data_IF_461086447927
#
_entry.id   IF_461086447927
#
_cell.length_a   1.000
_cell.length_b   1.000
_cell.length_c   1.000
_cell.angle_alpha   90.00
_cell.angle_beta   90.00
_cell.angle_gamma   90.00
#
_symmetry.space_group_name_H-M   'P 1'
#
loop_
_entity.id
_entity.type
_entity.pdbx_description
1 polymer ?
#
# COMPACT_ATOMS: atom_id res chain seq x y z
N UNK A 1 28.76 -9.05 -61.43
CA UNK A 1 29.54 -9.18 -59.89
C UNK A 1 28.36 -8.17 -59.48
N UNK A 2 27.22 -8.67 -58.36
CA UNK A 2 26.52 -8.02 -57.43
C UNK A 2 26.64 -7.75 -55.99
N UNK A 3 27.27 -6.64 -55.94
CA UNK A 3 27.59 -6.27 -54.16
C UNK A 3 26.60 -6.30 -53.67
N UNK A 4 26.18 -7.11 -52.62
CA UNK A 4 25.32 -7.47 -51.28
C UNK A 4 25.58 -5.84 -50.49
N UNK A 5 24.40 -5.42 -50.75
CA UNK A 5 24.21 -4.51 -49.53
C UNK A 5 24.26 -4.72 -48.23
N UNK A 6 25.13 -4.73 -47.03
CA UNK A 6 24.70 -4.71 -45.94
C UNK A 6 23.55 -3.58 -45.23
N UNK A 7 22.40 -4.21 -44.87
CA UNK A 7 21.83 -3.41 -43.95
C UNK A 7 22.46 -3.51 -42.50
N UNK A 8 22.38 -2.33 -42.04
CA UNK A 8 22.94 -2.02 -40.96
C UNK A 8 21.65 -2.07 -40.11
N UNK A 9 21.93 -3.05 -39.14
CA UNK A 9 20.69 -2.96 -38.04
C UNK A 9 20.91 -1.78 -37.29
N UNK A 10 20.38 -1.43 -36.90
CA UNK A 10 20.05 0.21 -36.08
C UNK A 10 20.07 -0.26 -34.52
N UNK A 11 20.69 -0.06 -33.78
CA UNK A 11 21.14 -0.68 -32.37
C UNK A 11 19.97 0.76 -31.87
N UNK A 12 18.73 -0.15 -31.60
CA UNK A 12 17.88 -0.09 -30.65
C UNK A 12 18.31 0.88 -29.46
N UNK A 13 18.94 2.73 -29.19
CA UNK A 13 18.89 2.83 -27.99
C UNK A 13 18.29 2.32 -26.89
N UNK A 14 18.99 1.49 -26.07
CA UNK A 14 18.07 1.16 -24.47
C UNK A 14 17.50 2.41 -24.17
N UNK A 15 16.42 2.89 -23.58
CA UNK A 15 15.35 3.70 -23.09
C UNK A 15 16.18 3.94 -21.94
N UNK A 16 16.84 4.99 -21.63
CA UNK A 16 17.71 5.30 -20.09
C UNK A 16 16.26 4.59 -19.05
N UNK A 17 16.78 3.67 -18.03
CA UNK A 17 15.32 3.37 -17.12
C UNK A 17 14.49 5.11 -16.31
N UNK A 18 13.58 4.42 -15.87
CA UNK A 18 13.58 5.89 -14.92
C UNK A 18 13.86 5.75 -14.56
N UNK A 19 14.41 4.89 -13.28
CA UNK A 19 15.11 5.09 -11.95
C UNK A 19 16.43 4.13 -11.83
N UNK A 20 17.09 5.20 -11.90
CA UNK A 20 18.46 4.64 -11.78
C UNK A 20 19.18 3.47 -11.04
N UNK A 21 19.24 4.40 -9.87
CA UNK A 21 19.53 3.32 -8.08
C UNK A 21 18.32 4.09 -7.55
N UNK A 22 17.54 2.86 -7.07
CA UNK A 22 15.99 2.44 -6.16
C UNK A 22 16.75 1.80 -4.57
N UNK A 23 16.79 2.57 -3.77
CA UNK A 23 16.62 2.15 -2.22
C UNK A 23 15.59 1.34 -1.57
N UNK A 24 15.14 0.34 -1.32
CA UNK A 24 13.94 -0.13 -0.60
C UNK A 24 14.14 -0.37 0.71
N UNK A 25 13.41 0.24 1.64
CA UNK A 25 13.80 -0.15 3.17
C UNK A 25 12.60 -0.60 3.07
N UNK A 26 12.62 -2.31 4.03
CA UNK A 26 11.67 -3.07 3.90
C UNK A 26 11.20 -4.06 2.73
N UNK A 27 11.61 -5.26 2.71
CA UNK A 27 11.78 -5.55 1.43
C UNK A 27 10.96 -6.86 1.52
N UNK A 28 9.11 -6.35 1.78
CA UNK A 28 8.49 -7.23 1.99
C UNK A 28 7.43 -7.31 0.86
N UNK A 29 5.85 -7.65 1.20
CA UNK A 29 5.20 -7.74 0.33
C UNK A 29 5.52 -6.36 -0.83
N UNK A 30 4.84 -5.34 -0.53
CA UNK A 30 5.18 -4.13 -0.89
C UNK A 30 6.07 -3.70 -1.64
N UNK A 31 6.81 -3.51 -1.19
CA UNK A 31 8.52 -3.16 -1.52
C UNK A 31 9.03 -4.34 -2.34
N UNK A 32 9.00 -5.42 -2.54
CA UNK A 32 9.57 -6.56 -3.17
C UNK A 32 8.67 -6.61 -4.64
N UNK A 33 7.35 -6.39 -4.19
CA UNK A 33 6.38 -6.27 -5.30
C UNK A 33 6.41 -4.92 -6.47
N UNK A 34 6.79 -3.89 -5.75
CA UNK A 34 7.13 -2.85 -6.58
C UNK A 34 8.74 -3.16 -7.31
N UNK A 35 9.56 -3.37 -6.52
CA UNK A 35 10.63 -4.30 -7.14
C UNK A 35 11.05 -4.82 -8.74
N UNK A 36 9.92 -6.01 -7.73
CA UNK A 36 9.74 -7.00 -9.10
C UNK A 36 8.63 -6.13 -10.22
N UNK A 37 7.76 -5.66 -9.61
CA UNK A 37 6.70 -5.00 -10.99
C UNK A 37 7.79 -4.16 -12.04
N UNK A 38 8.82 -2.77 -11.23
CA UNK A 38 9.74 -1.90 -11.99
C UNK A 38 10.74 -2.60 -12.84
N UNK A 39 11.47 -3.70 -12.30
CA UNK A 39 12.45 -4.98 -13.21
C UNK A 39 11.40 -5.52 -14.54
N UNK A 40 10.65 -6.17 -14.19
CA UNK A 40 9.22 -6.64 -15.28
C UNK A 40 9.63 -5.73 -16.57
N UNK A 41 9.50 -3.99 -16.50
CA UNK A 41 9.12 -3.27 -17.13
C UNK A 41 10.25 -2.56 -17.68
N UNK A 42 11.45 -2.85 -17.23
CA UNK A 42 13.08 -2.29 -17.60
C UNK A 42 13.17 -0.91 -17.20
N UNK A 43 12.02 -0.42 -16.00
CA UNK A 43 12.42 0.94 -15.09
C UNK A 43 12.70 1.12 -14.12
N UNK A 44 13.86 0.26 -13.78
CA UNK A 44 14.76 0.45 -12.64
C UNK A 44 15.70 -0.24 -13.07
N UNK A 45 16.96 0.69 -13.02
CA UNK A 45 18.10 0.04 -13.38
C UNK A 45 18.96 -0.93 -11.98
N UNK A 46 18.95 -0.32 -10.77
CA UNK A 46 19.41 -1.40 -9.61
C UNK A 46 18.39 -1.08 -8.23
N UNK A 47 17.98 -1.98 -7.65
CA UNK A 47 17.06 -2.12 -6.57
C UNK A 47 18.43 -2.37 -5.27
N UNK A 48 18.46 -1.76 -4.93
CA UNK A 48 19.26 -2.10 -3.21
C UNK A 48 18.28 -2.57 -1.92
N UNK A 49 18.19 -3.28 -1.64
CA UNK A 49 17.64 -3.20 -0.06
C UNK A 49 18.11 -3.04 0.92
N UNK A 50 17.40 -2.64 2.17
CA UNK A 50 17.38 -2.71 3.26
C UNK A 50 16.30 -3.13 4.33
N UNK A 51 16.85 -3.92 5.38
CA UNK A 51 15.93 -4.51 6.19
C UNK A 51 16.54 -5.34 7.60
N UNK A 52 15.53 -5.34 8.01
CA UNK A 52 15.84 -5.68 9.76
C UNK A 52 16.43 -7.39 9.94
N UNK A 53 15.54 -8.13 8.93
CA UNK A 53 15.83 -9.65 8.70
C UNK A 53 16.76 -9.79 7.60
N UNK A 54 17.60 -10.60 8.03
CA UNK A 54 19.18 -11.10 7.22
C UNK A 54 18.68 -11.91 6.53
N UNK A 55 17.56 -13.15 6.94
CA UNK A 55 17.48 -14.21 6.25
C UNK A 55 16.11 -13.69 5.37
N UNK A 56 14.99 -13.08 5.47
CA UNK A 56 14.42 -12.12 4.39
C UNK A 56 14.94 -11.65 3.30
N UNK A 57 15.82 -11.08 3.65
CA UNK A 57 16.91 -9.96 2.18
C UNK A 57 17.86 -10.88 1.68
N UNK A 58 18.11 -12.26 2.24
CA UNK A 58 18.48 -13.54 1.37
C UNK A 58 18.04 -13.77 0.06
N UNK A 59 16.95 -14.07 1.19
CA UNK A 59 15.69 -14.87 0.12
C UNK A 59 15.21 -13.40 -0.84
N UNK A 60 15.08 -12.42 -0.38
CA UNK A 60 14.81 -11.52 -1.52
C UNK A 60 15.62 -11.18 -3.00
N UNK A 61 16.71 -11.40 -2.52
CA UNK A 61 18.07 -11.56 -3.55
C UNK A 61 18.12 -12.89 -4.37
N UNK A 62 17.66 -13.78 -3.86
CA UNK A 62 17.72 -15.12 -3.89
C UNK A 62 16.43 -15.11 -5.42
N UNK A 63 15.58 -14.95 -4.95
CA UNK A 63 14.29 -14.99 -5.76
C UNK A 63 14.54 -13.75 -6.56
N UNK A 64 15.44 -12.64 -6.93
CA UNK A 64 15.96 -11.83 -7.78
C UNK A 64 15.04 -10.51 -8.18
N UNK A 65 14.34 -10.43 -6.61
CA UNK A 65 13.74 -8.97 -6.22
C UNK A 65 14.56 -8.08 -6.01
N UNK A 66 15.99 -8.07 -5.23
CA UNK A 66 16.48 -7.13 -4.76
C UNK A 66 18.11 -7.57 -5.68
N UNK A 67 18.67 -6.49 -6.04
CA UNK A 67 20.50 -6.67 -6.22
C UNK A 67 21.39 -6.61 -5.23
N UNK A 68 20.75 -6.24 -4.66
CA UNK A 68 22.21 -5.80 -3.59
C UNK A 68 21.03 -6.01 -2.15
N UNK A 69 21.76 -6.50 -1.29
CA UNK A 69 21.87 -6.02 -0.08
C UNK A 69 22.71 -4.91 0.63
N UNK A 70 22.06 -3.76 1.14
CA UNK A 70 22.93 -2.83 2.24
C UNK A 70 23.73 -3.47 2.82
N UNK A 71 24.91 -3.54 3.06
CA UNK A 71 25.86 -3.34 4.15
C UNK A 71 25.58 -2.03 5.43
N UNK A 72 25.27 -1.08 5.09
CA UNK A 72 25.08 0.29 5.51
C UNK A 72 23.94 0.99 4.96
N UNK A 73 22.65 1.19 5.84
CA UNK A 73 21.80 2.00 5.60
C UNK A 73 22.00 3.55 4.65
N UNK A 74 22.74 4.46 5.67
CA UNK A 74 23.47 5.57 5.38
C UNK A 74 24.27 5.53 4.02
N UNK A 75 25.08 4.49 3.93
CA UNK A 75 25.87 4.42 2.28
C UNK A 75 25.05 3.89 1.50
N UNK A 76 23.56 3.38 1.72
CA UNK A 76 23.22 2.82 0.33
C UNK A 76 22.28 4.12 -0.07
N UNK A 77 22.33 5.00 0.55
CA UNK A 77 21.09 6.47 0.03
C UNK A 77 22.52 7.51 -0.71
N UNK A 78 23.24 7.50 -0.56
CA UNK A 78 23.84 8.73 -0.71
C UNK A 78 24.19 8.79 -2.44
N UNK A 79 23.46 7.71 -2.99
CA UNK A 79 23.68 8.06 -4.92
C UNK A 79 22.36 7.58 -5.09
N UNK A 80 21.42 7.29 -3.89
CA UNK A 80 19.54 6.95 -4.80
C UNK A 80 19.12 8.02 -5.03
N UNK A 81 18.49 7.47 -6.33
CA UNK A 81 17.53 8.66 -7.09
C UNK A 81 16.51 8.35 -6.45
N UNK A 82 16.06 7.13 -6.09
CA UNK A 82 14.57 6.93 -5.48
C UNK A 82 14.90 6.65 -4.57
N UNK A 83 14.38 6.73 -2.93
CA UNK A 83 14.52 6.01 -1.60
C UNK A 83 12.45 5.44 -1.02
N UNK A 84 12.44 4.57 -1.14
CA UNK A 84 10.86 3.75 -0.28
C UNK A 84 11.10 3.54 0.51
N UNK A 85 10.19 3.96 1.63
CA UNK A 85 10.09 3.23 2.59
C UNK A 85 8.69 2.55 2.70
N UNK A 86 8.99 1.00 2.76
CA UNK A 86 8.02 0.19 2.85
C UNK A 86 7.88 -0.40 4.32
N UNK A 87 8.41 -0.16 5.15
CA UNK A 87 8.78 -0.62 6.70
C UNK A 87 7.06 -0.63 7.41
N UNK A 88 7.11 -1.25 9.16
CA UNK A 88 6.26 -1.38 9.51
C UNK A 88 6.17 0.46 10.23
N UNK A 89 4.77 1.39 10.36
CA UNK A 89 4.79 2.79 10.39
C UNK A 89 5.50 3.49 11.80
N UNK A 90 5.61 2.25 12.65
CA UNK A 90 6.53 2.28 13.91
C UNK A 90 7.97 2.82 13.46
N UNK A 91 8.60 2.51 12.52
CA UNK A 91 10.01 2.17 12.08
C UNK A 91 10.51 3.61 11.44
N UNK A 92 9.05 4.28 10.77
CA UNK A 92 9.31 5.33 9.88
C UNK A 92 10.26 6.41 10.52
N UNK A 93 9.84 7.13 11.59
CA UNK A 93 10.47 7.70 12.24
C UNK A 93 12.31 7.61 12.34
N UNK A 94 12.43 6.66 12.75
CA UNK A 94 13.78 6.25 13.00
C UNK A 94 14.38 5.80 11.92
N UNK A 95 13.97 5.08 10.75
CA UNK A 95 14.70 5.32 9.55
C UNK A 95 14.47 6.47 8.87
N UNK A 96 13.89 7.35 8.86
CA UNK A 96 14.28 8.68 7.93
C UNK A 96 14.85 9.70 8.96
N UNK A 97 15.21 9.42 10.38
CA UNK A 97 16.30 9.96 11.10
C UNK A 97 17.80 9.76 11.14
N UNK A 98 17.83 8.23 10.30
CA UNK A 98 19.25 7.24 10.40
C UNK A 98 19.43 8.29 9.06
N UNK A 99 18.10 8.33 7.93
CA UNK A 99 18.66 8.15 6.76
C UNK A 99 19.33 9.91 6.03
N UNK A 100 18.41 10.44 6.85
CA UNK A 100 18.46 12.08 6.56
C UNK A 100 19.74 13.16 6.58
N UNK A 101 20.88 12.99 7.44
CA UNK A 101 21.77 13.33 6.94
C UNK A 101 22.65 12.41 5.79
N UNK A 102 22.29 11.75 5.09
CA UNK A 102 23.20 10.87 4.03
C UNK A 102 22.66 10.88 2.71
N UNK A 103 21.01 11.43 2.47
CA UNK A 103 21.00 11.67 1.16
C UNK A 103 21.60 12.81 0.41
N UNK A 104 21.06 12.37 -0.87
CA UNK A 104 21.84 13.22 -1.56
C UNK A 104 20.97 14.66 -2.58
N UNK A 105 21.46 15.29 -2.88
CA UNK A 105 21.22 16.91 -3.20
C UNK A 105 19.95 16.47 -3.96
N UNK A 106 19.30 15.41 -4.96
CA UNK A 106 18.51 15.32 -5.77
C UNK A 106 17.71 13.49 -5.56
N UNK A 107 18.03 13.12 -4.27
CA UNK A 107 17.38 11.84 -4.01
C UNK A 107 15.71 12.44 -3.78
N UNK A 108 15.08 11.39 -4.53
CA UNK A 108 13.29 11.63 -4.10
C UNK A 108 12.99 10.21 -2.71
N UNK A 109 12.38 11.14 -1.71
CA UNK A 109 12.20 10.24 -0.52
C UNK A 109 10.77 9.84 -1.01
N UNK A 110 9.83 8.66 -0.98
CA UNK A 110 8.69 8.08 -1.03
C UNK A 110 7.99 6.98 0.25
N UNK A 111 7.16 7.04 0.70
CA UNK A 111 6.73 5.65 1.38
C UNK A 111 5.02 5.11 0.77
N UNK A 112 5.60 4.01 1.31
CA UNK A 112 3.88 3.40 0.80
C UNK A 112 3.31 2.68 2.26
N UNK A 113 3.24 3.86 3.47
CA UNK A 113 2.52 3.28 4.51
C UNK A 113 0.73 3.79 4.49
N UNK A 114 0.35 3.19 5.43
CA UNK A 114 -1.15 3.01 5.42
C UNK A 114 -1.88 4.17 6.27
N UNK A 115 -0.97 5.12 6.65
CA UNK A 115 -1.50 6.31 7.55
C UNK A 115 -0.65 7.68 6.45
N UNK A 116 -0.80 8.87 6.75
CA UNK A 116 0.12 9.92 6.22
C UNK A 116 0.07 11.27 7.33
N UNK A 117 -0.70 11.36 7.74
CA UNK A 117 -0.16 12.65 8.43
C UNK A 117 0.50 12.26 9.49
N UNK A 118 0.82 11.16 10.11
CA UNK A 118 1.77 11.01 11.24
C UNK A 118 3.38 10.94 10.18
N UNK A 119 3.09 10.11 8.91
CA UNK A 119 4.26 9.97 8.08
C UNK A 119 4.94 11.32 7.79
N UNK A 120 3.97 12.10 6.89
CA UNK A 120 4.04 13.57 6.91
C UNK A 120 5.20 14.11 7.90
N UNK A 121 4.36 14.10 9.36
CA UNK A 121 5.03 15.38 10.18
C UNK A 121 6.54 14.39 11.61
N UNK A 122 6.92 13.07 10.84
CA UNK A 122 7.81 12.59 10.45
C UNK A 122 8.96 13.26 9.80
N UNK A 123 8.51 13.03 8.48
CA UNK A 123 9.71 13.73 6.93
C UNK A 123 9.53 14.94 7.61
N UNK A 124 8.47 15.65 7.91
CA UNK A 124 9.03 17.79 8.34
C UNK A 124 10.14 17.54 9.30
N UNK A 125 9.62 16.84 10.25
CA UNK A 125 10.72 16.71 11.64
C UNK A 125 12.12 16.44 11.26
N UNK A 126 12.34 15.63 10.30
CA UNK A 126 14.36 14.81 10.21
C UNK A 126 14.24 15.04 8.60
N UNK A 127 13.88 15.08 7.40
CA UNK A 127 14.14 15.63 6.44
C UNK A 127 14.79 16.95 6.34
N UNK A 128 14.39 17.87 7.18
CA UNK A 128 15.11 19.30 7.12
C UNK A 128 14.71 19.97 5.17
N UNK A 129 15.92 20.26 4.67
CA UNK A 129 15.32 21.06 3.14
C UNK A 129 15.31 19.44 2.07
N UNK A 130 15.98 18.37 2.21
CA UNK A 130 15.19 17.15 1.98
C UNK A 130 13.53 16.61 2.13
N UNK A 131 12.84 17.64 3.06
CA UNK A 131 11.24 17.18 2.64
C UNK A 131 10.75 18.08 1.54
N UNK A 132 10.88 18.76 1.13
CA UNK A 132 10.72 19.19 -0.57
C UNK A 132 10.64 18.32 -1.33
N UNK A 133 11.49 17.09 -1.89
CA UNK A 133 11.66 15.96 -2.09
C UNK A 133 10.87 14.44 -1.49
N UNK A 134 10.04 14.65 -0.75
CA UNK A 134 9.24 13.58 0.16
C UNK A 134 7.96 14.08 -0.69
N UNK A 135 7.27 12.41 -0.86
CA UNK A 135 6.44 11.90 -1.80
C UNK A 135 5.75 11.43 -0.92
N UNK A 136 4.62 11.57 -0.40
CA UNK A 136 3.40 10.84 0.81
C UNK A 136 3.03 10.07 -0.17
N UNK A 137 2.78 8.68 -0.08
CA UNK A 137 2.44 7.85 -0.71
C UNK A 137 1.70 6.54 -0.57
N UNK A 138 0.11 6.03 -0.44
CA UNK A 138 -0.56 4.66 -0.20
C UNK A 138 -0.74 3.88 -1.18
N UNK A 139 0.16 2.64 -1.66
CA UNK A 139 -0.47 1.75 -2.62
C UNK A 139 -1.99 1.25 -1.84
N UNK A 140 -2.93 1.66 -2.54
CA UNK A 140 -4.15 0.70 -1.91
C UNK A 140 -3.97 -0.95 -2.37
N UNK A 141 -2.87 -1.95 -2.25
CA UNK A 141 -3.36 -3.23 -2.50
C UNK A 141 -2.44 -3.62 -1.42
N UNK A 142 -2.55 -5.12 -1.65
CA UNK A 142 -2.20 -5.80 -0.07
C UNK A 142 -2.96 -7.33 0.07
N UNK A 143 -2.24 -8.02 0.59
CA UNK A 143 -2.63 -9.16 1.06
C UNK A 143 -2.74 -9.96 2.35
N UNK A 144 -2.94 -10.66 3.41
CA UNK A 144 -2.94 -11.12 4.59
C UNK A 144 -0.92 -12.09 4.36
N UNK A 145 -0.42 -12.28 3.40
CA UNK A 145 0.83 -12.36 3.66
C UNK A 145 2.15 -11.86 3.82
N UNK A 146 2.96 -12.00 3.96
CA UNK A 146 4.24 -10.97 4.51
C UNK A 146 5.14 -11.63 4.11
N UNK A 147 6.25 -11.02 3.75
CA UNK A 147 7.86 -10.56 3.70
C UNK A 147 8.20 -11.05 2.13
N UNK A 148 9.82 -11.11 1.41
CA UNK A 148 9.84 -11.35 0.20
C UNK A 148 9.45 -12.52 -0.34
N UNK A 149 8.79 -13.48 0.23
CA UNK A 149 8.49 -14.52 -0.57
C UNK A 149 6.90 -13.99 -0.81
N UNK A 150 6.05 -13.28 -0.47
CA UNK A 150 4.63 -13.10 -0.50
C UNK A 150 4.69 -11.82 -2.10
N UNK A 151 5.81 -11.21 -2.18
CA UNK A 151 6.20 -10.38 -3.41
C UNK A 151 5.57 -10.62 -4.67
N UNK A 152 5.14 -10.46 -5.54
CA UNK A 152 4.79 -10.65 -6.53
C UNK A 152 4.38 -9.55 -7.74
N UNK A 153 4.72 -9.60 -9.19
CA UNK A 153 5.23 -8.37 -10.09
C UNK A 153 3.97 -7.89 -10.37
N UNK A 154 2.60 -8.24 -10.02
CA UNK A 154 1.30 -8.10 -10.96
C UNK A 154 0.10 -7.37 -9.66
N UNK A 155 0.71 -7.80 -8.46
CA UNK A 155 0.14 -7.00 -6.95
C UNK A 155 -0.57 -5.75 -7.55
N UNK A 156 -0.26 -4.71 -8.05
CA UNK A 156 -0.31 -3.42 -8.44
C UNK A 156 -1.42 -3.34 -9.45
N UNK A 157 -1.29 -4.04 -10.60
CA UNK A 157 -2.65 -4.23 -11.39
C UNK A 157 -4.00 -4.05 -11.24
N UNK A 158 -3.94 -2.77 -11.68
CA UNK A 158 -5.51 -2.30 -11.45
C UNK A 158 -6.00 -2.16 -9.88
N UNK A 159 -5.36 -1.53 -9.30
CA UNK A 159 -5.30 -0.71 -8.22
C UNK A 159 -4.99 0.71 -7.92
N UNK A 160 -5.22 1.08 -7.00
CA UNK A 160 -4.73 2.81 -6.42
C UNK A 160 -3.90 3.01 -5.80
N UNK A 161 -2.71 4.17 -6.28
CA UNK A 161 -2.33 4.96 -5.16
C UNK A 161 -3.08 6.13 -4.56
N UNK A 162 -2.48 6.71 -3.49
CA UNK A 162 -3.05 7.86 -3.29
C UNK A 162 -1.93 8.37 -2.79
N UNK A 163 -1.94 9.63 -3.41
CA UNK A 163 -0.39 10.45 -3.22
C UNK A 163 -0.71 11.57 -2.50
N UNK A 164 -0.33 12.21 -1.48
CA UNK A 164 -0.61 13.12 -0.56
C UNK A 164 0.13 14.24 -0.07
N UNK A 165 0.54 14.87 -1.42
CA UNK A 165 1.33 16.11 -0.99
C UNK A 165 1.42 17.69 -0.61
N UNK A 166 2.01 17.98 0.11
CA UNK A 166 2.27 18.88 0.93
C UNK A 166 2.52 20.04 0.15
N UNK A 167 1.96 21.07 0.53
CA UNK A 167 2.27 22.32 -0.35
C UNK A 167 4.14 22.76 -0.91
N UNK A 168 5.21 22.05 0.17
CA UNK A 168 6.54 22.81 -0.15
C UNK A 168 6.83 21.00 -1.25
N UNK A 169 5.78 20.50 -1.48
CA UNK A 169 6.68 19.18 -2.40
C UNK A 169 6.56 19.67 -3.61
N UNK A 170 7.63 19.05 -4.04
CA UNK A 170 8.61 19.76 -5.65
C UNK A 170 7.41 18.64 -6.43
N UNK A 171 6.29 19.27 -7.26
CA UNK A 171 6.12 19.03 -8.21
C UNK A 171 6.83 17.90 -9.38
N UNK A 172 8.10 18.08 -9.39
CA UNK A 172 8.54 17.38 -10.05
C UNK A 172 9.23 15.87 -9.76
N UNK A 173 9.23 15.77 -7.90
CA UNK A 173 9.32 14.72 -7.35
C UNK A 173 8.04 14.08 -7.55
N UNK A 174 6.99 14.63 -7.58
CA UNK A 174 5.50 13.93 -7.63
C UNK A 174 5.56 13.40 -8.69
N UNK A 175 5.60 14.07 -9.36
CA UNK A 175 5.72 13.66 -11.14
C UNK A 175 6.38 11.99 -11.21
N UNK A 176 7.72 12.05 -10.52
CA UNK A 176 8.35 10.76 -10.77
C UNK A 176 8.23 9.89 -10.13
N UNK A 177 7.62 9.85 -8.73
CA UNK A 177 7.34 9.10 -8.18
C UNK A 177 5.72 8.64 -8.67
N UNK A 178 4.81 9.93 -8.51
CA UNK A 178 3.30 9.24 -9.51
C UNK A 178 3.59 8.21 -11.09
N UNK A 179 4.89 8.98 -11.82
CA UNK A 179 5.39 7.97 -12.59
C UNK A 179 6.33 6.13 -12.44
N UNK A 180 6.32 6.52 -11.66
CA UNK A 180 7.23 5.34 -10.95
C UNK A 180 6.03 4.27 -10.67
N UNK A 181 5.02 4.83 -10.05
CA UNK A 181 3.83 4.01 -9.60
C UNK A 181 2.80 3.58 -10.25
N UNK A 182 2.58 4.19 -11.78
CA UNK A 182 2.04 4.31 -13.21
C UNK A 182 2.51 3.03 -13.67
N UNK A 183 3.64 2.96 -13.81
CA UNK A 183 4.34 1.91 -14.82
C UNK A 183 4.75 0.78 -13.60
N UNK A 184 4.08 0.61 -12.73
CA UNK A 184 4.31 -0.55 -11.66
C UNK A 184 2.64 -0.99 -11.83
N UNK A 185 1.70 -0.23 -12.62
CA UNK A 185 0.07 -0.64 -12.55
C UNK A 185 -0.37 0.16 -11.91
N UNK A 186 -0.30 1.06 -11.19
CA UNK A 186 -1.36 1.71 -10.06
C UNK A 186 -1.92 2.73 -10.75
N UNK A 187 -3.42 3.13 -10.60
CA UNK A 187 -4.00 4.41 -11.03
C UNK A 187 -3.55 5.30 -9.84
N UNK A 188 -2.91 6.25 -10.64
CA UNK A 188 -2.89 7.48 -9.23
C UNK A 188 -3.53 8.47 -8.95
N UNK A 189 -3.80 9.06 -8.05
CA UNK A 189 -5.32 10.05 -7.42
C UNK A 189 -4.31 10.80 -5.85
N UNK A 190 -4.72 12.30 -6.11
CA UNK A 190 -4.27 12.59 -5.12
C UNK A 190 -5.70 13.42 -4.22
N UNK A 191 -4.79 13.55 -3.12
CA UNK A 191 -5.74 14.00 -1.35
C UNK A 191 -5.05 14.26 -0.92
N UNK A 192 -5.46 15.42 0.77
CA UNK A 192 -4.96 15.62 1.68
C UNK A 192 -4.80 14.71 2.37
N UNK A 193 -3.86 15.20 3.30
CA UNK A 193 -3.54 13.60 3.76
C UNK A 193 -4.79 13.53 5.26
N UNK A 194 -5.31 14.56 5.89
CA UNK A 194 -6.52 14.27 6.74
C UNK A 194 -7.54 13.78 6.21
N UNK A 195 -7.79 14.24 4.99
CA UNK A 195 -8.88 13.52 4.81
C UNK A 195 -8.65 11.90 3.64
N UNK A 196 -7.08 11.45 3.46
CA UNK A 196 -6.76 10.50 3.38
C UNK A 196 -7.30 9.71 4.50
N UNK A 197 -6.15 10.25 6.06
CA UNK A 197 -6.54 9.33 6.89
C UNK A 197 -8.00 9.12 7.46
N UNK A 198 -9.13 10.10 7.67
CA UNK A 198 -10.65 10.16 7.59
C UNK A 198 -11.03 8.82 7.05
N UNK A 199 -10.86 8.84 5.52
CA UNK A 199 -11.18 8.39 4.97
C UNK A 199 -10.75 6.69 5.09
N UNK A 200 -9.65 6.49 4.98
CA UNK A 200 -9.15 4.76 5.56
C UNK A 200 -8.97 4.36 6.91
N UNK A 201 -9.55 5.05 7.72
CA UNK A 201 -10.37 4.86 8.67
C UNK A 201 -11.50 4.37 8.99
N UNK A 202 -12.18 4.84 8.09
CA UNK A 202 -13.86 4.18 7.97
C UNK A 202 -13.75 3.04 6.85
N UNK A 203 -12.68 3.15 5.46
CA UNK A 203 -13.02 2.12 4.66
C UNK A 203 -11.83 0.92 4.97
N UNK A 204 -10.93 0.94 6.01
CA UNK A 204 -10.05 -0.16 5.79
C UNK A 204 -9.38 -0.68 7.16
N UNK A 205 -9.37 0.65 7.88
CA UNK A 205 -8.82 0.55 9.69
C UNK A 205 -9.93 0.00 10.57
N UNK A 206 -11.00 0.26 10.65
CA UNK A 206 -12.22 0.01 10.82
C UNK A 206 -12.87 -1.71 10.97
N UNK A 207 -12.62 -2.15 9.60
CA UNK A 207 -12.88 -3.19 8.95
C UNK A 207 -11.76 -4.37 10.07
N UNK A 208 -10.84 -3.61 9.82
CA UNK A 208 -9.81 -4.71 10.24
C UNK A 208 -9.62 -5.09 11.82
N UNK A 209 -10.11 -3.96 12.60
CA UNK A 209 -10.01 -3.72 14.18
C UNK A 209 -11.44 -5.00 14.53
N UNK A 210 -12.36 -4.64 13.17
CA UNK A 210 -13.94 -5.63 13.55
C UNK A 210 -13.37 -6.94 13.47
N UNK A 211 -12.84 -6.95 12.50
CA UNK A 211 -12.40 -8.78 12.18
C UNK A 211 -11.49 -8.95 13.16
N UNK A 212 -10.29 -8.57 13.59
CA UNK A 212 -9.95 -9.09 14.98
C UNK A 212 -10.48 -8.88 16.49
N UNK A 213 -11.43 -7.99 16.60
CA UNK A 213 -12.27 -8.27 17.27
C UNK A 213 -13.33 -9.52 17.60
N UNK A 214 -13.75 -9.73 16.45
CA UNK A 214 -14.81 -10.83 15.94
C UNK A 214 -14.44 -12.01 16.44
N UNK A 215 -12.96 -11.99 15.80
CA UNK A 215 -11.83 -13.58 16.13
C UNK A 215 -11.68 -13.20 17.60
N UNK A 216 -11.58 -12.33 18.29
CA UNK A 216 -11.01 -12.73 19.45
C UNK A 216 -12.09 -13.08 20.77
N UNK A 217 -13.38 -11.92 20.22
CA UNK A 217 -14.29 -12.61 20.99
C UNK A 217 -14.91 -14.18 21.06
N UNK A 218 -14.51 -14.68 19.69
CA UNK A 218 -14.95 -16.21 19.69
C UNK A 218 -14.14 -16.72 20.04
N UNK A 219 -12.64 -16.23 19.70
CA UNK A 219 -11.69 -17.07 21.27
C UNK A 219 -11.72 -17.39 22.63
N UNK A 220 -12.38 -15.89 23.05
CA UNK A 220 -12.48 -16.26 24.63
C UNK A 220 -13.76 -17.04 24.95
N UNK A 221 -14.61 -17.95 24.67
CA UNK A 221 -15.38 -19.05 24.62
C UNK A 221 -14.41 -20.04 25.07
N UNK A 222 -14.74 -20.58 25.91
CA UNK A 222 -13.97 -22.06 26.64
C UNK A 222 -14.34 -23.30 25.50
N UNK A 223 -15.33 -23.25 24.71
CA UNK A 223 -15.43 -24.19 23.62
C UNK A 223 -15.60 -24.09 21.94
N UNK A 224 -14.11 -22.46 21.95
CA UNK A 224 -13.66 -22.23 21.21
C UNK A 224 -13.47 -23.69 20.03
N UNK A 225 -13.38 -24.22 20.03
CA UNK A 225 -12.56 -25.51 18.86
C UNK A 225 -13.68 -26.29 18.68
N UNK A 226 -15.14 -25.85 19.20
CA UNK A 226 -16.26 -26.54 18.60
C UNK A 226 -17.36 -25.50 17.62
N UNK A 227 -16.89 -23.96 18.41
CA UNK A 227 -17.08 -22.91 17.83
C UNK A 227 -16.48 -22.64 16.38
N UNK A 228 -15.43 -22.64 16.16
CA UNK A 228 -14.54 -22.64 15.17
C UNK A 228 -14.65 -23.89 13.67
N UNK A 229 -14.89 -24.98 14.55
CA UNK A 229 -15.51 -26.08 13.69
C UNK A 229 -16.62 -26.54 12.87
N UNK A 230 -17.88 -25.31 13.42
CA UNK A 230 -19.18 -24.98 12.66
C UNK A 230 -18.84 -23.67 12.10
N UNK A 231 -17.76 -22.96 11.80
CA UNK A 231 -17.19 -21.58 10.76
C UNK A 231 -17.94 -22.00 9.27
N UNK A 232 -18.77 -20.97 8.78
CA UNK A 232 -19.68 -20.88 7.56
C UNK A 232 -18.46 -20.16 6.48
N UNK A 233 -18.82 -20.22 5.40
CA UNK A 233 -18.02 -19.33 4.11
C UNK A 233 -18.32 -17.70 4.75
N UNK A 234 -19.23 -16.93 5.14
CA UNK A 234 -19.22 -15.64 5.69
C UNK A 234 -18.76 -15.81 6.94
N UNK A 235 -18.40 -16.50 7.98
CA UNK A 235 -17.25 -15.73 8.79
C UNK A 235 -15.97 -15.62 8.56
N UNK A 236 -15.37 -17.04 8.12
CA UNK A 236 -13.90 -16.75 7.12
C UNK A 236 -13.81 -15.77 6.19
N UNK A 237 -15.04 -15.08 4.91
CA UNK A 237 -14.59 -13.93 4.20
C UNK A 237 -14.69 -13.15 5.10
N UNK A 238 -15.42 -12.67 6.02
CA UNK A 238 -15.44 -11.58 6.84
C UNK A 238 -13.80 -11.29 8.09
N UNK A 239 -13.69 -12.29 8.25
CA UNK A 239 -12.46 -12.70 9.92
C UNK A 239 -10.95 -12.66 8.57
N UNK A 240 -11.33 -13.38 6.89
CA UNK A 240 -10.06 -13.40 6.41
C UNK A 240 -8.75 -12.45 6.46
N UNK A 241 -9.15 -11.18 6.98
CA UNK A 241 -8.24 -9.81 7.21
C UNK A 241 -7.66 -9.63 8.75
N UNK A 242 -7.92 -10.55 9.76
CA UNK A 242 -7.60 -10.66 10.74
C UNK A 242 -6.38 -11.92 10.60
N UNK A 243 -5.88 -12.35 9.81
CA UNK A 243 -4.97 -13.23 9.72
C UNK A 243 -3.71 -12.18 8.81
N UNK A 244 -3.52 -10.68 9.21
CA UNK A 244 -2.79 -10.01 8.60
C UNK A 244 -1.76 -9.74 9.95
N UNK A 245 -0.84 -9.02 9.71
CA UNK A 245 0.48 -8.76 10.58
C UNK A 245 0.03 -7.82 11.90
N UNK A 246 -0.23 -8.74 13.16
CA UNK A 246 -0.56 -7.74 14.57
C UNK A 246 0.32 -6.13 14.68
N UNK A 247 1.87 -6.62 13.97
CA UNK A 247 2.81 -5.55 14.55
C UNK A 247 2.11 -4.54 13.63
N UNK A 248 1.52 -4.62 12.37
CA UNK A 248 1.21 -3.33 11.41
C UNK A 248 0.10 -2.70 11.72
N UNK A 249 -1.14 -3.45 12.26
CA UNK A 249 -1.94 -3.08 12.44
C UNK A 249 -2.11 -2.47 13.65
N UNK A 250 -1.16 -2.31 14.87
CA UNK A 250 -1.41 -2.23 15.98
C UNK A 250 -0.42 -0.50 15.43
N UNK A 251 0.49 -0.19 14.88
CA UNK A 251 0.77 0.61 14.10
C UNK A 251 -0.01 1.93 13.52
N UNK A 252 -0.82 1.15 12.57
CA UNK A 252 -1.89 1.79 11.80
C UNK A 252 -2.52 2.13 12.83
N UNK A 253 -3.61 1.54 13.51
CA UNK A 253 -4.26 2.18 14.59
C UNK A 253 -3.88 3.77 15.78
N UNK A 254 -2.40 3.38 16.04
CA UNK A 254 -1.91 4.82 16.84
C UNK A 254 -1.61 5.66 15.92
N UNK A 255 -1.12 5.01 14.86
CA UNK A 255 -0.94 6.22 13.99
C UNK A 255 -2.32 6.98 13.36
N UNK A 256 -3.81 6.53 13.40
CA UNK A 256 -4.37 6.99 12.54
C UNK A 256 -5.92 6.96 13.80
N UNK A 257 -4.88 7.27 14.94
CA UNK A 257 -5.93 7.14 16.35
C UNK A 257 -7.11 7.67 16.24
N UNK A 258 -6.90 9.49 15.84
CA UNK A 258 -8.31 10.16 15.96
C UNK A 258 -9.46 9.87 15.09
N UNK A 259 -9.09 9.77 14.18
CA UNK A 259 -9.67 9.33 13.03
C UNK A 259 -10.45 7.63 13.12
N UNK A 260 -9.82 7.02 13.59
CA UNK A 260 -10.04 5.61 14.01
C UNK A 260 -10.98 5.30 15.18
N UNK A 261 -10.80 6.20 16.58
CA UNK A 261 -11.76 6.86 17.27
C UNK A 261 -13.12 7.40 17.14
N UNK A 262 -13.18 8.10 16.16
CA UNK A 262 -14.02 8.73 15.45
C UNK A 262 -15.76 7.32 14.87
N UNK A 263 -14.41 6.71 13.79
CA UNK A 263 -14.99 5.50 13.38
C UNK A 263 -15.39 4.73 13.77
N UNK A 264 -14.97 4.02 15.18
CA UNK A 264 -15.37 2.91 15.77
C UNK A 264 -16.85 3.69 16.47
N UNK A 265 -17.05 4.74 17.46
CA UNK A 265 -18.10 5.43 17.75
C UNK A 265 -18.89 5.79 17.52
N UNK A 266 -18.90 5.86 15.67
CA UNK A 266 -20.00 5.87 15.24
C UNK A 266 -20.55 4.45 14.86
N UNK A 267 -19.53 3.35 14.85
CA UNK A 267 -20.04 2.33 14.54
C UNK A 267 -20.53 1.41 15.92
N UNK A 268 -20.07 1.63 16.96
CA UNK A 268 -20.86 1.61 18.51
C UNK A 268 -22.29 2.02 18.18
N UNK A 269 -22.70 3.16 17.99
CA UNK A 269 -23.92 3.57 17.76
C UNK A 269 -24.53 2.65 16.61
N UNK A 270 -24.28 2.28 15.78
CA UNK A 270 -24.75 1.73 14.67
C UNK A 270 -25.52 0.25 15.54
N UNK A 271 -24.56 -0.59 16.00
CA UNK A 271 -24.22 -1.59 16.95
C UNK A 271 -25.74 -1.37 17.87
N UNK A 272 -25.36 -0.87 18.96
CA UNK A 272 -26.40 -0.22 20.01
C UNK A 272 -28.04 -0.34 19.09
N UNK A 273 -28.54 0.76 17.62
CA UNK A 273 -29.19 0.24 17.33
C UNK A 273 -29.84 -0.37 16.73
N UNK A 274 -28.69 -1.43 16.33
CA UNK A 274 -29.46 -2.99 15.75
C UNK A 274 -29.92 -4.00 16.84
N UNK A 275 -28.46 -3.34 17.59
CA UNK A 275 -29.13 -4.29 19.43
C UNK A 275 -31.34 -3.63 20.17
N UNK A 276 -31.30 -3.03 20.13
CA UNK A 276 -32.06 -2.25 20.31
C UNK A 276 -33.53 -3.12 19.50
N UNK A 277 -32.78 -2.86 18.14
CA UNK A 277 -34.23 -3.83 17.33
C UNK A 277 -34.74 -5.13 17.97
N UNK A 278 -33.27 -5.93 17.83
CA UNK A 278 -33.31 -7.30 18.14
C UNK A 278 -33.98 -7.00 19.46
N UNK A 279 -33.61 -6.48 20.49
CA UNK A 279 -34.48 -6.62 22.02
C UNK A 279 -36.14 -6.65 22.15
N UNK A 280 -36.79 -5.56 21.02
CA UNK A 280 -37.55 -5.04 20.60
C UNK A 280 -38.48 -6.27 19.92
N UNK A 281 -37.80 -6.92 19.45
CA UNK A 281 -38.03 -8.14 17.92
C UNK A 281 -38.61 -7.17 17.13
N UNK A 282 -38.40 -6.18 16.87
CA UNK A 282 -39.23 -5.15 15.77
C UNK A 282 -38.30 -5.74 14.37
N UNK A 283 -39.02 -6.79 13.84
CA UNK A 283 -38.34 -7.59 12.50
C UNK A 283 -38.72 -6.34 11.31
N UNK A 284 -39.81 -5.50 11.64
CA UNK A 284 -39.61 -4.08 10.16
C UNK A 284 -38.55 -3.62 10.39
N UNK A 285 -38.50 -2.75 11.46
CA UNK A 285 -36.96 -2.07 11.40
C UNK A 285 -35.66 -2.47 10.89
N UNK A 286 -35.63 -3.87 11.49
CA UNK A 286 -34.22 -4.76 10.87
C UNK A 286 -34.04 -5.04 9.30
N UNK A 287 -35.32 -5.12 9.16
CA UNK A 287 -35.29 -6.17 7.64
C UNK A 287 -35.26 -4.61 6.82
N UNK A 288 -35.82 -3.06 7.73
CA UNK A 288 -35.59 -2.37 6.68
C UNK A 288 -33.96 -1.12 6.62
N UNK A 289 -33.80 -2.12 7.62
CA UNK A 289 -31.97 -1.44 7.67
C UNK A 289 -31.17 -2.31 7.20
N UNK A 290 -31.52 -3.33 7.04
CA UNK A 290 -30.83 -4.39 6.26
C UNK A 290 -30.82 -4.41 5.08
N UNK A 291 -32.20 -3.67 4.36
CA UNK A 291 -32.23 -3.77 2.92
C UNK A 291 -31.99 -2.49 2.38
N UNK A 292 -31.67 -1.69 3.50
CA UNK A 292 -30.96 -0.07 2.80
C UNK A 292 -28.98 -0.38 2.94
N UNK A 293 -28.68 -1.22 3.77
CA UNK A 293 -27.37 -2.11 3.84
C UNK A 293 -27.35 -2.94 2.35
N UNK A 294 -28.21 -3.60 1.81
CA UNK A 294 -28.25 -4.37 0.73
C UNK A 294 -27.90 -3.16 -0.76
N UNK A 295 -28.91 -2.25 -0.63
CA UNK A 295 -28.89 -1.46 -1.21
C UNK A 295 -27.93 -0.23 -2.05
N UNK A 296 -26.96 0.02 -0.99
CA UNK A 296 -25.73 0.51 -0.79
C UNK A 296 -24.60 -0.18 -1.63
N UNK A 297 -24.48 -1.68 -0.92
CA UNK A 297 -23.90 -2.60 -1.32
C UNK A 297 -23.92 -2.91 -2.75
N UNK A 298 -24.41 -3.06 -3.52
CA UNK A 298 -25.25 -3.28 -5.09
C UNK A 298 -25.04 -2.01 -5.47
N UNK A 299 -25.05 -1.07 -5.21
CA UNK A 299 -24.69 0.61 -5.76
C UNK A 299 -23.20 0.83 -5.96
N UNK A 300 -22.46 0.26 -4.90
CA UNK A 300 -21.24 0.05 -5.27
C UNK A 300 -20.27 -0.88 -5.81
N UNK A 301 -21.33 -1.98 -5.82
CA UNK A 301 -20.74 -3.00 -6.84
C UNK A 301 -20.65 -2.42 -8.37
N UNK A 302 -22.34 -1.96 -8.91
CA UNK A 302 -22.30 -1.42 -9.77
C UNK A 302 -21.63 -0.81 -10.42
N UNK A 303 -20.93 0.33 -9.61
CA UNK A 303 -19.65 1.39 -10.21
C UNK A 303 -18.90 0.53 -10.22
N UNK A 304 -17.96 -0.29 -9.74
CA UNK A 304 -16.69 -1.03 -10.24
C UNK A 304 -16.99 -1.63 -10.99
N UNK A 305 -18.24 -2.48 -11.54
CA UNK A 305 -18.04 -3.20 -13.08
C UNK A 305 -18.09 -1.82 -14.09
N UNK A 306 -19.01 -0.91 -13.90
CA UNK A 306 -18.87 0.05 -15.29
C UNK A 306 -17.95 0.63 -14.94
N UNK A 307 -16.80 1.41 -14.32
CA UNK A 307 -15.35 1.71 -14.20
C UNK A 307 -14.37 0.70 -14.82
N UNK A 308 -14.76 -0.57 -14.69
CA UNK A 308 -14.09 -1.59 -15.68
C UNK A 308 -13.94 -1.83 -16.92
N UNK A 309 -15.47 -1.93 -17.47
CA UNK A 309 -15.46 -1.67 -18.31
C UNK A 309 -15.13 -0.51 -19.30
N UNK A 310 -15.07 0.83 -19.05
CA UNK A 310 -14.70 2.04 -19.43
C UNK A 310 -13.35 1.90 -19.74
N UNK A 311 -12.67 1.25 -18.59
CA UNK A 311 -11.18 1.42 -18.75
C UNK A 311 -10.62 -0.10 -19.67
N UNK A 312 -11.63 -0.77 -20.20
CA UNK A 312 -11.41 -1.87 -21.00
C UNK A 312 -11.60 -1.20 -22.63
N UNK A 313 -12.77 -0.58 -22.70
CA UNK A 313 -13.03 -0.13 -23.82
C UNK A 313 -11.96 1.15 -24.43
N UNK A 314 -11.45 1.70 -23.12
CA UNK A 314 -10.09 2.66 -23.66
C UNK A 314 -8.52 1.58 -24.03
N UNK A 315 -8.94 1.01 -23.72
CA UNK A 315 -7.45 0.08 -24.35
C UNK A 315 -7.62 -0.35 -25.47
N UNK A 316 -8.92 -1.03 -25.69
CA UNK A 316 -9.20 -1.31 -27.35
C UNK A 316 -9.08 0.09 -28.38
N UNK A 317 -9.53 1.11 -27.95
CA UNK A 317 -9.62 2.04 -28.98
C UNK A 317 -7.91 2.51 -29.12
N UNK A 318 -7.02 2.41 -28.44
CA UNK A 318 -5.58 2.89 -28.34
C UNK A 318 -4.77 1.87 -29.35
N UNK A 319 -5.59 0.41 -29.74
CA UNK A 319 -4.79 -0.60 -30.21
C UNK A 319 -5.27 -0.34 -31.94
N UNK A 320 -6.44 0.00 -31.91
CA UNK A 320 -6.56 -0.08 -33.43
C UNK A 320 -6.58 1.96 -34.20
#
# INVERSE_FOLDING_TARGET
>A
MKAAGAKQRGSARGRRPLVGKLVIFGIGLIGGSLALALKKRHAVARVVGVGRSRANLLAARRLGIIDEIAGDPALAVQDADLVLLAVPLGQTAAVLAQIAPHLGPHTIVTDAGSTKRDVIAHARKYLGAAFARFVPAHPIAGTEKSGARAAFATLFDDHKLIVTPEPETDSRAVRKVSTMWKVAGLQVSTMRAADHDRVYALVSHLAHVLAFALVNQIAGYADTAALFGHTGGGFRDSTRIAGSSPEMWRDVCLANRDSLLAALDDYLEELELLRGMVEASDGRALEARFAAARAARTKMAGEKKLKRKDAEGAKTTKQA
#
